data_IF_937299423992
#
_entry.id   IF_937299423992
#
_cell.length_a   1.000
_cell.length_b   1.000
_cell.length_c   1.000
_cell.angle_alpha   90.00
_cell.angle_beta   90.00
_cell.angle_gamma   90.00
#
_symmetry.space_group_name_H-M   'P 1'
#
loop_
_entity.id
_entity.type
_entity.pdbx_description
1 polymer ?
#
# COMPACT_ATOMS: atom_id res chain seq x y z
N UNK A 1 -25.77 -21.14 27.66
CA UNK A 1 -25.87 -19.65 26.49
C UNK A 1 -24.69 -19.07 26.67
N UNK A 2 -23.68 -18.82 26.19
CA UNK A 2 -22.63 -18.34 26.55
C UNK A 2 -22.59 -18.00 24.61
N UNK A 3 -22.83 -16.59 24.19
CA UNK A 3 -22.10 -16.33 22.55
C UNK A 3 -21.35 -15.94 22.69
N UNK A 4 -19.83 -16.74 22.27
CA UNK A 4 -18.83 -15.91 22.08
C UNK A 4 -19.15 -15.25 20.53
N UNK A 5 -19.62 -14.21 20.36
CA UNK A 5 -19.32 -13.00 19.55
C UNK A 5 -18.12 -12.20 19.47
N UNK A 6 -16.64 -13.12 19.02
CA UNK A 6 -15.65 -12.80 18.27
C UNK A 6 -16.18 -11.12 17.45
N UNK A 7 -16.11 -10.02 18.36
CA UNK A 7 -16.41 -8.97 17.44
C UNK A 7 -15.06 -8.61 17.02
N UNK A 8 -15.03 -9.19 15.40
CA UNK A 8 -14.11 -8.75 14.78
C UNK A 8 -13.79 -7.28 14.59
N UNK A 9 -13.28 -6.81 15.42
CA UNK A 9 -12.57 -5.06 15.45
C UNK A 9 -12.33 -5.21 14.13
N UNK A 10 -12.52 -4.06 13.52
CA UNK A 10 -11.88 -3.57 12.28
C UNK A 10 -10.35 -3.17 12.69
N UNK A 11 -9.63 -3.79 12.38
CA UNK A 11 -8.28 -3.80 12.56
C UNK A 11 -7.90 -2.56 11.29
N UNK A 12 -7.14 -1.42 11.73
CA UNK A 12 -7.13 -0.64 9.55
C UNK A 12 -5.87 -1.40 9.58
N UNK A 13 -6.61 -2.01 8.10
CA UNK A 13 -5.38 -2.60 7.37
C UNK A 13 -4.51 -1.26 6.59
N UNK A 14 -3.39 -1.38 6.87
CA UNK A 14 -2.45 -0.53 6.30
C UNK A 14 -2.45 -1.49 4.87
N UNK A 15 -3.27 -0.78 3.58
CA UNK A 15 -2.76 -1.21 2.31
C UNK A 15 -2.68 -0.42 1.78
N UNK A 16 -0.97 -0.25 0.92
CA UNK A 16 -0.92 0.10 0.06
C UNK A 16 -0.92 -0.16 -1.37
N UNK A 17 -1.80 0.07 -2.19
CA UNK A 17 -1.88 -0.62 -3.29
C UNK A 17 -0.62 0.04 -3.93
N UNK A 18 -0.45 -0.83 -4.84
CA UNK A 18 0.78 -1.14 -5.85
C UNK A 18 -0.12 -0.78 -7.47
N UNK A 19 0.90 -0.10 -8.34
CA UNK A 19 0.03 -0.22 -9.82
C UNK A 19 1.15 -0.50 -10.61
N UNK A 20 0.76 -1.08 -12.19
CA UNK A 20 1.51 -1.52 -13.16
C UNK A 20 1.60 0.02 -14.20
N UNK A 21 3.55 0.10 -14.47
CA UNK A 21 3.46 0.91 -15.77
C UNK A 21 3.36 0.06 -16.86
N UNK A 22 3.44 0.56 -17.89
CA UNK A 22 3.58 -0.30 -19.39
C UNK A 22 4.42 1.19 -19.91
N UNK A 23 5.68 0.29 -20.43
CA UNK A 23 6.64 1.53 -21.57
C UNK A 23 6.74 0.33 -22.84
N UNK A 24 7.82 0.78 -23.99
CA UNK A 24 8.13 0.05 -24.98
C UNK A 24 9.06 -1.09 -24.30
N UNK A 25 9.19 -0.91 -23.50
CA UNK A 25 10.73 -1.80 -23.06
C UNK A 25 9.93 -2.43 -21.96
N UNK A 26 9.19 -2.87 -21.32
CA UNK A 26 8.27 -3.78 -20.89
C UNK A 26 7.52 -3.40 -20.30
N UNK A 27 7.06 -3.98 -18.86
CA UNK A 27 5.75 -3.49 -17.88
C UNK A 27 7.07 -3.61 -16.47
N UNK A 28 6.53 -3.00 -15.29
CA UNK A 28 7.08 -2.14 -14.12
C UNK A 28 6.30 -2.27 -13.03
N UNK A 29 5.78 -2.97 -11.99
CA UNK A 29 5.27 -3.07 -10.98
C UNK A 29 5.75 -1.49 -9.88
N UNK A 30 5.22 -0.54 -9.46
CA UNK A 30 6.09 0.10 -8.51
C UNK A 30 4.83 0.55 -7.24
N UNK A 31 5.17 0.84 -6.30
CA UNK A 31 4.52 0.97 -5.42
C UNK A 31 4.94 2.45 -4.94
N UNK A 32 3.18 3.30 -4.46
CA UNK A 32 3.59 5.25 -4.71
C UNK A 32 4.66 5.86 -4.25
N UNK A 33 5.10 4.76 -3.13
CA UNK A 33 6.61 5.76 -2.33
C UNK A 33 7.61 5.57 -3.49
N UNK A 34 7.90 4.20 -4.35
CA UNK A 34 8.89 3.74 -4.90
C UNK A 34 8.67 5.03 -6.19
N UNK A 35 7.99 5.28 -7.02
CA UNK A 35 7.56 6.15 -7.76
C UNK A 35 7.88 7.76 -7.11
N UNK A 36 7.26 8.16 -6.17
CA UNK A 36 7.59 9.78 -5.53
C UNK A 36 9.45 9.19 -5.32
N UNK A 37 10.11 8.50 -5.18
CA UNK A 37 11.44 8.42 -4.78
C UNK A 37 12.44 8.32 -6.12
N UNK A 38 11.86 7.80 -7.21
CA UNK A 38 12.05 7.91 -9.18
C UNK A 38 11.88 9.48 -9.31
N UNK A 39 11.06 9.83 -9.35
CA UNK A 39 10.66 11.07 -9.08
C UNK A 39 11.41 12.13 -8.53
N UNK A 40 12.30 11.82 -7.06
CA UNK A 40 13.32 12.56 -6.07
C UNK A 40 12.17 13.56 -5.57
N UNK A 41 11.04 13.13 -4.71
CA UNK A 41 10.00 13.42 -3.71
C UNK A 41 10.43 12.49 -2.74
N UNK A 42 10.22 13.16 -1.45
CA UNK A 42 10.88 12.31 -0.30
C UNK A 42 9.61 12.86 0.55
N UNK A 43 8.98 11.88 1.22
CA UNK A 43 8.05 11.84 2.25
C UNK A 43 8.42 11.76 3.41
N UNK A 44 8.48 12.83 4.66
CA UNK A 44 8.85 11.87 6.21
C UNK A 44 7.75 11.88 6.65
N UNK A 45 6.89 10.65 6.88
CA UNK A 45 6.39 10.33 7.59
C UNK A 45 6.32 9.56 8.44
N UNK A 46 5.80 9.71 9.94
CA UNK A 46 5.63 8.77 11.48
C UNK A 46 4.88 7.88 11.27
N UNK A 47 5.83 7.17 11.82
CA UNK A 47 4.95 5.48 12.00
C UNK A 47 4.16 5.46 13.34
#
# INVERSE_FOLDING_TARGET
MNSQNSQIQPQARYILPSFIEHSSFGVKESNPYNKLFEERIIFLGVQ
#
